data_IF_914117779857
#
_entry.id   IF_914117779857
#
_cell.length_a   1.000
_cell.length_b   1.000
_cell.length_c   1.000
_cell.angle_alpha   90.00
_cell.angle_beta   90.00
_cell.angle_gamma   90.00
#
_symmetry.space_group_name_H-M   'P 1'
#
loop_
_entity.id
_entity.type
_entity.pdbx_description
1 polymer ?
#
# COMPACT_ATOMS: atom_id res chain seq x y z
N UNK A 1 48.82 -8.47 11.60
CA UNK A 1 47.23 -9.01 12.18
C UNK A 1 46.15 -7.73 12.44
N UNK A 2 45.60 -7.29 11.27
CA UNK A 2 44.32 -6.40 11.74
C UNK A 2 43.61 -6.70 10.13
N UNK A 3 42.73 -7.41 9.74
CA UNK A 3 42.02 -7.25 8.34
C UNK A 3 40.62 -8.23 9.11
N UNK A 4 40.03 -8.53 10.18
CA UNK A 4 39.02 -9.06 10.61
C UNK A 4 37.73 -8.41 11.07
N UNK A 5 37.96 -6.98 11.50
CA UNK A 5 36.84 -6.55 11.93
C UNK A 5 35.75 -5.65 10.78
N UNK A 6 36.32 -5.83 9.61
CA UNK A 6 35.01 -4.91 8.83
C UNK A 6 34.03 -5.80 8.38
N UNK A 7 34.58 -7.27 8.22
CA UNK A 7 33.49 -8.41 7.54
C UNK A 7 32.18 -8.13 8.68
N UNK A 8 32.49 -7.90 9.83
CA UNK A 8 31.22 -8.04 10.63
C UNK A 8 30.21 -6.93 10.72
N UNK A 9 30.45 -5.70 10.12
CA UNK A 9 30.21 -4.48 10.09
C UNK A 9 29.03 -4.08 8.81
N UNK A 10 29.34 -4.92 7.75
CA UNK A 10 28.38 -4.86 6.63
C UNK A 10 27.01 -6.09 6.70
N UNK A 11 27.08 -6.92 7.56
CA UNK A 11 26.04 -7.94 7.91
C UNK A 11 24.90 -7.05 8.97
N UNK A 12 25.38 -6.51 10.03
CA UNK A 12 24.35 -5.83 10.98
C UNK A 12 23.88 -5.18 9.84
N UNK A 13 24.33 -3.65 9.25
CA UNK A 13 23.50 -2.93 8.28
C UNK A 13 22.48 -3.52 7.46
N UNK A 14 22.93 -4.24 6.74
CA UNK A 14 22.34 -5.01 5.44
C UNK A 14 21.08 -5.57 5.85
N UNK A 15 20.86 -6.67 7.52
CA UNK A 15 19.61 -6.98 8.04
C UNK A 15 18.87 -5.42 8.96
N UNK A 16 19.32 -4.42 8.90
CA UNK A 16 18.10 -3.51 9.38
C UNK A 16 17.91 -2.89 8.36
N UNK A 17 18.40 -2.61 7.18
CA UNK A 17 17.41 -2.41 6.14
C UNK A 17 16.56 -2.85 5.80
N UNK A 18 16.94 -4.73 5.42
CA UNK A 18 15.76 -5.22 5.22
C UNK A 18 14.54 -5.41 5.99
N UNK A 19 15.13 -5.17 7.84
CA UNK A 19 13.63 -5.05 8.57
C UNK A 19 12.73 -4.17 8.52
N UNK A 20 13.76 -3.03 8.66
CA UNK A 20 13.32 -1.41 8.43
C UNK A 20 12.39 -1.01 7.63
N UNK A 21 12.60 -1.97 5.84
CA UNK A 21 11.93 -1.74 5.11
C UNK A 21 10.52 -2.67 4.86
N UNK A 22 10.82 -3.85 5.37
CA UNK A 22 9.42 -4.61 5.84
C UNK A 22 8.50 -3.89 6.46
N UNK A 23 9.31 -3.23 8.28
CA UNK A 23 7.93 -2.58 8.95
C UNK A 23 7.67 -1.35 8.12
N UNK A 24 8.11 -0.91 7.58
CA UNK A 24 7.56 0.80 7.13
C UNK A 24 6.35 0.13 5.71
N UNK A 25 6.58 -1.14 5.02
CA UNK A 25 5.80 -1.73 4.47
C UNK A 25 4.52 -2.01 5.16
N UNK A 26 4.59 -2.98 5.85
CA UNK A 26 3.62 -3.47 7.19
C UNK A 26 2.44 -1.94 7.07
N UNK A 27 3.21 -0.97 7.74
CA UNK A 27 2.43 0.89 8.37
C UNK A 27 1.97 1.16 7.17
N UNK A 28 2.89 1.06 5.50
CA UNK A 28 1.48 1.72 4.35
C UNK A 28 0.71 0.93 4.16
N UNK A 29 0.46 -0.56 4.50
CA UNK A 29 -0.13 -1.49 3.87
C UNK A 29 -1.59 -1.17 4.97
N UNK A 30 -1.16 -1.36 5.97
CA UNK A 30 -2.20 -0.98 7.12
C UNK A 30 -3.03 0.09 7.15
N UNK A 31 -2.51 1.44 6.59
CA UNK A 31 -2.37 2.78 6.81
C UNK A 31 -4.04 2.40 4.99
N UNK A 32 -3.45 1.62 4.47
CA UNK A 32 -4.65 1.41 3.04
C UNK A 32 -6.13 0.56 3.67
N UNK A 33 -5.44 -0.44 4.55
CA UNK A 33 -6.32 -1.38 5.20
C UNK A 33 -7.54 -0.55 5.75
N UNK A 34 -6.85 0.79 6.57
CA UNK A 34 -7.81 1.44 7.53
C UNK A 34 -8.53 2.75 6.54
N UNK A 35 -7.76 3.08 6.02
CA UNK A 35 -8.43 3.59 4.70
C UNK A 35 -9.77 3.74 4.01
N UNK A 36 -9.71 1.49 3.67
CA UNK A 36 -10.83 1.20 3.02
C UNK A 36 -12.08 1.30 4.00
N UNK A 37 -11.94 1.62 5.42
CA UNK A 37 -13.40 1.21 5.92
C UNK A 37 -13.80 3.30 6.35
N UNK A 38 -12.86 3.91 6.34
CA UNK A 38 -12.90 5.42 6.54
C UNK A 38 -13.75 5.96 5.51
N UNK A 39 -14.35 7.34 5.82
CA UNK A 39 -15.53 7.66 4.54
C UNK A 39 -14.78 8.30 3.20
N UNK A 40 -15.57 7.92 2.41
CA UNK A 40 -14.45 7.83 0.61
C UNK A 40 -15.73 8.88 0.51
N UNK A 41 -17.04 9.23 -0.11
CA UNK A 41 -17.65 10.07 0.16
C UNK A 41 -18.42 10.96 1.26
N UNK A 42 -18.42 12.41 1.17
CA UNK A 42 -19.05 13.28 2.15
C UNK A 42 -20.06 13.96 1.29
N UNK A 43 -21.53 14.43 1.58
CA UNK A 43 -22.37 15.10 1.15
C UNK A 43 -23.08 15.99 2.20
N UNK A 44 -23.00 17.36 1.55
CA UNK A 44 -23.76 18.27 2.54
C UNK A 44 -25.63 17.81 2.65
N UNK A 45 -26.50 17.66 3.71
CA UNK A 45 -27.89 17.77 3.16
C UNK A 45 -28.37 18.95 3.48
N UNK A 46 -29.43 19.05 3.03
CA UNK A 46 -30.61 20.23 2.78
C UNK A 46 -30.58 20.78 3.92
N UNK A 47 -30.49 20.31 5.30
CA UNK A 47 -30.32 20.49 6.52
C UNK A 47 -29.41 21.19 7.23
N UNK A 48 -28.12 21.73 6.60
CA UNK A 48 -26.99 21.65 6.45
C UNK A 48 -26.15 20.92 7.69
N UNK A 49 -26.89 19.61 7.93
CA UNK A 49 -25.56 18.81 8.25
C UNK A 49 -24.84 17.64 7.61
N UNK A 50 -23.80 16.73 8.26
CA UNK A 50 -22.95 15.93 6.43
C UNK A 50 -23.46 14.51 7.23
N UNK A 51 -23.36 13.42 6.00
CA UNK A 51 -23.63 13.06 5.63
C UNK A 51 -22.38 12.28 4.53
N UNK A 52 -21.52 10.71 5.32
CA UNK A 52 -20.51 10.04 5.03
C UNK A 52 -20.98 8.85 4.95
N UNK A 53 -20.58 8.65 3.72
CA UNK A 53 -20.41 7.20 3.66
C UNK A 53 -18.91 6.44 3.07
N UNK A 54 -18.85 5.29 3.81
CA UNK A 54 -17.86 4.41 4.17
C UNK A 54 -16.78 3.87 3.16
N UNK A 55 -16.22 3.35 2.60
CA UNK A 55 -15.49 2.32 1.45
C UNK A 55 -16.58 1.07 1.71
N UNK A 56 -17.20 0.58 2.19
CA UNK A 56 -17.72 -0.31 2.26
C UNK A 56 -19.47 -0.19 2.19
N UNK A 57 -19.86 1.02 1.52
CA UNK A 57 -21.16 1.84 1.86
C UNK A 57 -22.07 2.14 2.92
N UNK A 58 -21.16 1.94 4.41
CA UNK A 58 -21.89 2.19 5.21
C UNK A 58 -22.22 3.53 5.17
N UNK A 59 -23.43 4.37 5.94
CA UNK A 59 -23.82 5.64 6.13
C UNK A 59 -23.68 6.22 7.34
N UNK A 60 -23.46 7.11 7.71
CA UNK A 60 -22.94 7.69 8.62
C UNK A 60 -23.23 9.30 8.87
N UNK A 61 -23.72 10.15 10.06
CA UNK A 61 -24.33 11.10 9.48
C UNK A 61 -25.68 11.64 9.98
N UNK A 62 -25.74 13.12 10.25
CA UNK A 62 -27.13 13.51 10.79
C UNK A 62 -28.21 13.25 9.56
N UNK A 63 -28.32 12.72 9.38
CA UNK A 63 -29.74 12.08 8.43
C UNK A 63 -30.63 10.71 8.68
N UNK A 64 -31.83 10.51 8.01
CA UNK A 64 -33.12 9.65 8.75
C UNK A 64 -32.14 8.05 8.10
N UNK A 65 -31.25 7.87 7.53
CA UNK A 65 -30.82 6.57 7.00
C UNK A 65 -29.26 6.49 7.65
N UNK A 66 -28.70 6.72 8.78
CA UNK A 66 -27.71 7.29 9.32
C UNK A 66 -27.96 5.52 10.30
N UNK A 67 -26.79 4.76 9.66
CA UNK A 67 -26.48 3.47 10.47
C UNK A 67 -27.25 2.50 9.29
N UNK A 68 -28.05 2.72 8.31
CA UNK A 68 -27.91 1.73 7.05
C UNK A 68 -26.71 1.47 6.15
N UNK A 69 -26.80 0.97 5.41
CA UNK A 69 -25.64 0.03 4.08
C UNK A 69 -26.22 1.05 2.77
N UNK A 70 -25.09 1.50 1.98
CA UNK A 70 -25.82 2.30 0.74
C UNK A 70 -25.92 1.08 -0.64
N UNK A 71 -24.97 -0.21 0.05
CA UNK A 71 -25.18 -1.19 -0.43
C UNK A 71 -27.17 -1.63 -0.77
N UNK A 72 -27.70 -1.42 0.06
CA UNK A 72 -28.67 -2.30 0.46
C UNK A 72 -29.91 -1.31 -0.22
N UNK A 73 -29.51 -0.52 -0.43
CA UNK A 73 -30.61 0.70 -1.43
C UNK A 73 -30.49 0.75 -2.87
N UNK A 74 -28.74 0.22 -3.18
CA UNK A 74 -28.74 -0.06 -4.66
C UNK A 74 -29.01 -1.56 -5.05
N UNK A 75 -28.82 -2.53 -3.86
CA UNK A 75 -29.38 -3.88 -4.90
C UNK A 75 -31.02 -3.81 -4.72
N UNK A 76 -31.86 -3.05 -3.90
CA UNK A 76 -33.47 -3.40 -4.14
C UNK A 76 -33.51 -2.43 -5.50
N UNK A 77 -32.77 -1.17 -6.16
CA UNK A 77 -33.12 -0.76 -7.48
C UNK A 77 -32.32 -1.45 -8.55
N UNK A 78 -31.82 -2.63 -8.08
CA UNK A 78 -30.85 -3.61 -9.50
C UNK A 78 -29.85 -2.71 -9.88
N UNK A 79 -29.50 -1.75 -8.60
CA UNK A 79 -27.87 -1.14 -9.56
C UNK A 79 -27.05 -1.87 -8.66
N UNK A 80 -25.59 -1.61 -9.11
CA UNK A 80 -24.43 -2.36 -8.70
C UNK A 80 -23.78 -1.80 -7.51
N UNK A 81 -23.01 -2.32 -6.84
CA UNK A 81 -22.53 -2.50 -5.39
C UNK A 81 -21.30 -1.03 -5.30
N UNK A 82 -21.66 -0.55 -4.35
CA UNK A 82 -20.88 0.78 -4.14
C UNK A 82 -19.40 -0.28 -2.88
N UNK A 83 -18.47 -0.59 -3.28
CA UNK A 83 -17.46 -0.91 -2.60
C UNK A 83 -15.94 -0.01 -2.94
N UNK A 84 -15.37 0.78 -3.26
CA UNK A 84 -14.74 1.60 -3.30
C UNK A 84 -13.04 1.23 -2.35
N UNK A 85 -13.41 0.66 -1.13
CA UNK A 85 -12.35 0.71 -0.09
C UNK A 85 -12.19 -0.66 -0.39
N UNK A 86 -12.79 -1.72 -0.89
CA UNK A 86 -12.37 -3.10 -1.73
C UNK A 86 -10.95 -3.28 -2.05
N UNK A 87 -10.44 -2.10 -2.79
CA UNK A 87 -9.14 -2.07 -3.59
C UNK A 87 -8.20 -1.58 -2.27
N UNK A 88 -8.19 -0.44 -1.74
CA UNK A 88 -7.16 -0.39 -0.42
C UNK A 88 -6.82 -1.64 0.72
N UNK A 89 -8.36 -2.12 0.96
CA UNK A 89 -8.57 -3.49 1.58
C UNK A 89 -7.18 -4.59 0.99
N UNK A 90 -8.00 -5.17 -0.09
CA UNK A 90 -6.77 -6.00 -0.89
C UNK A 90 -5.74 -5.82 -1.13
N UNK A 91 -5.30 -4.85 -1.69
CA UNK A 91 -3.79 -4.15 -2.18
C UNK A 91 -3.43 -4.05 -0.50
N UNK A 92 -3.69 -3.50 0.55
CA UNK A 92 -2.86 -3.36 1.50
C UNK A 92 -2.77 -4.76 2.58
N UNK A 93 -3.68 -5.48 2.27
CA UNK A 93 -3.33 -6.72 2.75
C UNK A 93 -2.29 -7.80 2.55
N UNK A 94 -2.42 -7.65 0.86
CA UNK A 94 -1.03 -8.09 0.30
C UNK A 94 0.08 -7.11 0.35
N UNK A 95 0.22 -5.74 0.73
CA UNK A 95 1.16 -4.92 1.05
C UNK A 95 1.69 -5.38 2.66
N UNK A 96 0.80 -6.00 3.95
CA UNK A 96 1.15 -6.24 4.97
C UNK A 96 1.54 -7.25 4.74
N UNK A 97 1.16 -8.53 4.26
CA UNK A 97 2.07 -9.89 4.17
C UNK A 97 3.13 -9.81 3.69
N UNK A 98 3.29 -9.17 2.50
CA UNK A 98 4.65 -9.30 1.33
C UNK A 98 5.91 -7.96 2.82
N UNK A 99 5.39 -7.03 3.23
CA UNK A 99 5.82 -5.91 4.17
C UNK A 99 6.82 -7.55 5.48
N UNK A 100 5.87 -8.21 5.70
CA UNK A 100 6.10 -9.41 6.84
C UNK A 100 7.16 -10.18 6.37
N UNK A 101 6.98 -10.84 5.12
CA UNK A 101 7.83 -11.73 4.30
C UNK A 101 9.25 -10.88 3.85
N UNK A 102 9.44 -9.71 3.44
CA UNK A 102 10.37 -8.66 3.21
C UNK A 102 11.47 -8.95 5.08
N UNK A 103 10.57 -8.54 5.72
CA UNK A 103 11.55 -8.43 7.30
C UNK A 103 11.71 -9.76 7.75
N UNK A 104 11.17 -10.89 7.64
CA UNK A 104 11.51 -11.73 8.00
C UNK A 104 12.18 -13.33 7.48
N UNK A 105 12.34 -12.79 6.05
CA UNK A 105 12.92 -13.97 4.58
C UNK A 105 14.33 -12.62 4.89
N UNK A 106 14.44 -11.75 4.85
CA UNK A 106 15.87 -10.81 4.50
C UNK A 106 17.18 -11.67 4.53
N UNK A 107 17.27 -12.21 5.48
CA UNK A 107 18.80 -13.25 5.80
C UNK A 107 18.23 -14.43 4.70
N UNK A 108 17.38 -14.98 4.46
CA UNK A 108 17.12 -16.60 3.90
C UNK A 108 17.23 -16.64 2.62
N UNK A 109 17.22 -15.54 1.06
CA UNK A 109 17.21 -15.57 0.14
C UNK A 109 16.59 -14.63 -0.97
N UNK A 110 16.93 -14.41 -2.12
CA UNK A 110 17.01 -13.37 -3.14
C UNK A 110 15.62 -13.44 -3.68
N UNK A 111 15.06 -14.92 -4.04
CA UNK A 111 13.77 -14.98 -4.40
C UNK A 111 12.26 -14.57 -3.95
N UNK A 112 12.23 -14.84 -2.76
CA UNK A 112 11.11 -14.39 -2.20
C UNK A 112 10.72 -13.26 -1.89
N UNK A 113 12.07 -12.81 -1.54
CA UNK A 113 11.82 -11.09 -1.53
C UNK A 113 11.60 -10.55 -2.54
N UNK A 114 12.20 -10.97 -4.04
CA UNK A 114 11.86 -10.21 -5.34
C UNK A 114 10.46 -9.83 -5.43
N UNK A 115 9.92 -11.29 -5.22
CA UNK A 115 8.51 -11.62 -5.33
C UNK A 115 7.54 -10.64 -4.50
N UNK A 116 8.02 -10.82 -3.36
CA UNK A 116 7.49 -9.36 -2.40
C UNK A 116 7.48 -7.94 -2.72
N UNK A 117 8.82 -7.40 -2.86
CA UNK A 117 8.98 -6.10 -3.37
C UNK A 117 8.50 -5.87 -4.24
N UNK A 118 8.12 -6.85 -5.47
CA UNK A 118 7.15 -6.46 -6.50
C UNK A 118 5.90 -6.23 -6.19
N UNK A 119 5.41 -7.29 -5.39
CA UNK A 119 3.66 -7.28 -4.51
C UNK A 119 3.52 -6.01 -3.72
N UNK A 120 4.74 -5.32 -3.07
CA UNK A 120 4.55 -4.22 -2.48
C UNK A 120 4.55 -3.07 -3.55
N UNK A 121 5.27 -2.99 -4.43
CA UNK A 121 5.25 -2.30 -5.59
C UNK A 121 3.93 -1.51 -5.96
N UNK A 122 3.47 -3.26 -6.59
CA UNK A 122 1.90 -3.15 -7.50
C UNK A 122 0.89 -2.70 -6.48
N UNK A 123 1.02 -3.21 -5.37
CA UNK A 123 -0.38 -2.58 -3.92
C UNK A 123 0.16 -0.92 -3.85
N UNK A 124 1.07 -0.03 -3.96
CA UNK A 124 1.79 1.01 -3.92
C UNK A 124 1.31 1.66 -5.26
N UNK A 125 1.05 1.10 -6.69
CA UNK A 125 0.67 2.08 -7.50
C UNK A 125 -0.42 2.07 -7.60
N UNK A 126 -1.33 0.96 -6.93
CA UNK A 126 -2.91 0.91 -6.80
C UNK A 126 -3.56 1.26 -5.98
N UNK A 127 -3.19 1.23 -4.74
CA UNK A 127 -3.28 1.71 -3.51
C UNK A 127 -3.08 3.69 -4.19
N UNK A 128 -1.97 4.05 -4.41
CA UNK A 128 -1.85 5.24 -4.92
C UNK A 128 -2.90 6.14 -5.82
N UNK A 129 -2.57 5.50 -6.73
CA UNK A 129 -3.75 5.91 -7.91
C UNK A 129 -5.00 5.69 -7.60
N UNK A 130 -5.48 4.44 -7.00
CA UNK A 130 -7.02 4.78 -6.76
C UNK A 130 -7.49 5.35 -5.59
N UNK A 131 -6.82 6.09 -4.90
CA UNK A 131 -6.49 6.82 -3.52
C UNK A 131 -6.76 8.20 -4.34
N UNK A 132 -5.67 8.57 -5.14
CA UNK A 132 -5.73 9.88 -5.87
C UNK A 132 -6.88 10.13 -6.83
N UNK A 133 -7.27 9.24 -7.80
CA UNK A 133 -8.48 8.95 -8.54
C UNK A 133 -9.92 9.49 -7.69
N UNK A 134 -10.27 8.52 -6.69
CA UNK A 134 -11.52 8.75 -5.59
C UNK A 134 -10.98 9.95 -5.06
N UNK A 135 -10.31 10.19 -4.87
CA UNK A 135 -10.11 11.89 -3.84
C UNK A 135 -10.13 13.22 -4.68
N UNK A 136 -9.67 13.25 -6.13
CA UNK A 136 -10.11 14.08 -7.24
C UNK A 136 -11.64 14.18 -7.79
N UNK A 137 -11.98 12.75 -8.09
CA UNK A 137 -12.97 12.67 -8.61
C UNK A 137 -13.76 11.38 -7.92
N UNK A 138 -14.61 11.64 -6.59
CA UNK A 138 -15.46 10.99 -6.08
C UNK A 138 -16.59 10.18 -6.75
N UNK A 139 -16.80 10.71 -7.70
CA UNK A 139 -18.23 10.06 -8.47
C UNK A 139 -17.81 8.99 -9.33
N UNK A 140 -16.55 9.01 -9.55
CA UNK A 140 -16.17 8.16 -10.98
C UNK A 140 -16.30 6.52 -10.37
N UNK A 141 -17.30 5.93 -10.88
CA UNK A 141 -17.71 4.34 -10.50
C UNK A 141 -18.78 4.19 -10.71
N UNK A 142 -19.96 5.47 -11.05
CA UNK A 142 -21.12 5.24 -11.72
C UNK A 142 -22.43 5.42 -10.72
N UNK A 143 -21.96 5.23 -9.52
CA UNK A 143 -23.42 5.92 -8.36
C UNK A 143 -23.76 7.19 -7.85
N UNK A 144 -22.88 8.01 -8.00
CA UNK A 144 -23.56 9.70 -7.83
C UNK A 144 -22.81 10.35 -8.93
N UNK A 145 -23.14 10.68 -10.57
CA UNK A 145 -22.71 10.89 -11.36
C UNK A 145 -22.58 12.86 -11.30
N UNK A 146 -23.42 13.23 -10.01
CA UNK A 146 -24.25 14.62 -10.40
C UNK A 146 -23.38 15.30 -9.39
N UNK A 147 -21.66 14.91 -9.35
CA UNK A 147 -20.99 16.21 -8.61
C UNK A 147 -21.69 16.61 -7.33
N UNK A 148 -22.41 15.99 -6.75
CA UNK A 148 -23.01 16.67 -5.65
C UNK A 148 -22.32 16.07 -4.21
N UNK A 149 -21.25 15.04 -4.26
CA UNK A 149 -20.15 14.53 -2.91
C UNK A 149 -18.75 14.96 -3.26
N UNK A 150 -18.53 15.40 -2.19
CA UNK A 150 -16.84 15.75 -1.95
C UNK A 150 -16.15 14.65 -1.53
N UNK A 151 -14.97 14.39 -1.89
CA UNK A 151 -13.97 13.20 -1.32
C UNK A 151 -14.14 12.91 -0.05
N UNK A 152 -14.35 12.12 0.49
CA UNK A 152 -14.01 11.74 2.34
C UNK A 152 -12.55 11.86 2.17
N UNK A 153 -12.13 11.54 3.93
CA UNK A 153 -10.87 11.05 4.26
C UNK A 153 -10.02 9.87 3.53
N UNK A 154 -11.33 8.88 3.37
CA UNK A 154 -10.20 7.27 3.11
C UNK A 154 -9.43 7.39 1.73
N UNK A 155 -9.95 7.79 0.65
CA UNK A 155 -9.33 8.29 -0.44
C UNK A 155 -7.72 8.17 -0.17
N UNK A 156 -7.64 9.82 0.62
CA UNK A 156 -6.26 10.15 0.84
C UNK A 156 -5.46 9.35 1.98
N UNK A 157 -5.89 8.81 3.09
CA UNK A 157 -5.23 7.90 3.99
C UNK A 157 -4.62 6.62 3.11
N UNK A 158 -5.80 6.45 2.34
CA UNK A 158 -5.11 4.97 1.17
C UNK A 158 -4.13 5.38 0.07
N UNK A 159 -4.57 6.83 -0.49
CA UNK A 159 -3.07 7.30 -1.20
C UNK A 159 -1.49 7.65 -0.59
N UNK A 160 -2.46 7.83 0.23
CA UNK A 160 -0.66 8.08 1.66
C UNK A 160 -0.43 6.69 1.60
N UNK A 161 -1.25 6.06 2.17
CA UNK A 161 -0.20 4.24 2.68
C UNK A 161 0.10 3.68 0.85
N UNK A 162 -0.08 3.97 0.27
CA UNK A 162 0.24 3.42 -1.55
C UNK A 162 1.47 3.99 -1.63
N UNK A 163 1.70 5.29 -1.50
CA UNK A 163 2.55 6.32 -1.81
C UNK A 163 3.75 5.61 -1.15
N UNK A 164 3.66 5.59 0.59
CA UNK A 164 4.36 4.98 1.29
C UNK A 164 5.35 3.64 0.97
N UNK A 165 4.24 2.45 0.04
CA UNK A 165 4.82 1.43 -0.48
C UNK A 165 5.18 1.99 -1.37
N UNK A 166 5.37 2.55 -2.39
CA UNK A 166 6.33 2.99 -3.76
C UNK A 166 7.40 3.51 -3.51
N UNK A 167 7.81 4.35 -2.09
CA UNK A 167 9.10 4.90 -1.87
C UNK A 167 9.59 3.68 -1.30
N UNK A 168 9.15 2.88 -0.24
CA UNK A 168 9.77 1.83 0.01
C UNK A 168 10.27 0.53 -0.94
N UNK A 169 9.44 0.44 -1.62
CA UNK A 169 9.61 -0.51 -2.89
C UNK A 169 10.85 0.45 -3.63
N UNK A 170 10.86 1.33 -4.05
CA UNK A 170 12.17 2.04 -4.89
C UNK A 170 13.55 1.99 -4.04
N UNK A 171 13.51 2.38 -2.51
CA UNK A 171 14.51 2.17 -1.71
C UNK A 171 14.35 0.45 -2.10
N UNK A 172 14.20 -0.32 -1.30
CA UNK A 172 14.35 -1.76 -2.01
C UNK A 172 15.19 -1.98 -3.29
N UNK A 173 14.58 -1.93 -4.05
CA UNK A 173 15.76 -1.76 -5.49
C UNK A 173 16.93 -1.11 -5.79
N UNK A 174 16.82 0.05 -4.89
CA UNK A 174 18.24 0.74 -5.09
C UNK A 174 19.13 0.47 -4.62
N UNK A 175 18.90 0.03 -3.19
CA UNK A 175 20.04 -0.61 -2.13
C UNK A 175 20.55 -2.08 -2.84
N UNK A 176 20.10 -2.97 -3.73
CA UNK A 176 20.43 -3.80 -3.76
C UNK A 176 20.98 -3.18 -6.00
N UNK A 177 20.78 -2.28 -6.38
CA UNK A 177 21.35 -1.95 -7.70
C UNK A 177 23.38 -1.89 -7.11
N UNK A 178 23.43 -1.16 -6.08
CA UNK A 178 24.46 -0.55 -5.46
C UNK A 178 25.58 -2.31 -5.10
N UNK A 179 25.05 -2.84 -4.82
CA UNK A 179 25.23 -4.36 -4.32
C UNK A 179 25.50 -5.16 -5.56
N UNK A 180 25.34 -5.05 -6.53
CA UNK A 180 25.30 -5.62 -8.11
C UNK A 180 26.79 -5.02 -8.63
N UNK A 181 27.15 -3.85 -8.45
CA UNK A 181 28.42 -2.77 -8.84
C UNK A 181 29.60 -3.09 -7.63
N UNK A 182 29.69 -3.12 -6.68
CA UNK A 182 30.39 -3.53 -5.85
C UNK A 182 30.71 -4.65 -5.75
N UNK A 183 30.20 -5.96 -6.26
CA UNK A 183 30.95 -7.20 -6.31
C UNK A 183 32.27 -7.42 -6.77
N UNK A 184 33.23 -7.60 -6.15
CA UNK A 184 34.64 -7.81 -6.81
C UNK A 184 34.51 -8.78 -7.81
N UNK A 185 34.73 -8.49 -9.19
CA UNK A 185 35.35 -9.21 -10.46
C UNK A 185 36.26 -10.46 -9.70
N UNK A 186 35.74 -11.37 -9.62
CA UNK A 186 36.81 -12.52 -9.50
C UNK A 186 37.39 -12.73 -10.19
N UNK A 187 38.45 -12.58 -10.23
CA UNK A 187 39.49 -12.66 -11.38
C UNK A 187 39.92 -14.14 -10.88
N UNK A 188 39.37 -14.86 -12.45
CA UNK A 188 39.88 -16.83 -12.09
C UNK A 188 41.15 -16.57 -12.40
N UNK A 189 42.26 -16.77 -10.95
CA UNK A 189 43.17 -17.32 -11.00
C UNK A 189 43.40 -18.29 -11.79
N UNK A 190 44.37 -18.19 -13.43
CA UNK A 190 44.36 -18.84 -13.99
C UNK A 190 45.25 -19.82 -13.50
N UNK A 191 44.35 -21.36 -14.47
CA UNK A 191 45.61 -22.23 -14.06
C UNK A 191 47.08 -21.87 -14.26
N UNK A 192 47.86 -22.21 -13.62
CA UNK A 192 49.52 -22.31 -13.83
C UNK A 192 49.65 -23.97 -14.14
N UNK A 193 49.79 -23.85 -15.25
CA UNK A 193 50.14 -25.41 -15.99
C UNK A 193 51.72 -26.22 -15.15
N UNK A 194 51.74 -27.23 -14.64
CA UNK A 194 52.91 -27.35 -14.05
C UNK A 194 53.86 -28.17 -14.96
#
# INVERSE_FOLDING_TARGET
>A
MSRSRDHRSGGARIERTGLAGGLIAVAGGALMVIGAFLSWLTTATETGGRTSISGFGAISGDNSVAGSNLNDFLSTGGLGTYRPGLIGLTFGLVAVLSGAVVAAAWPRGQRPFRIAACLILLAGVAGAGWGVLRGVAPGTGGVFSDGSGSAGVGPWVTATGGLVLLLVALWLFAGRADRAVGAPVQRHRGIQPG
#
